data_IF_556545080698
#
_entry.id   IF_556545080698
#
_cell.length_a   1.000
_cell.length_b   1.000
_cell.length_c   1.000
_cell.angle_alpha   90.00
_cell.angle_beta   90.00
_cell.angle_gamma   90.00
#
_symmetry.space_group_name_H-M   'P 1'
#
loop_
_entity.id
_entity.type
_entity.pdbx_description
1 polymer ?
#
# COMPACT_ATOMS: atom_id res chain seq x y z
N UNK A 1 -20.23 0.37 25.38
CA UNK A 1 -20.23 0.53 23.94
C UNK A 1 -19.91 1.89 23.69
N UNK A 2 -18.84 1.78 22.55
CA UNK A 2 -18.10 3.12 22.35
C UNK A 2 -18.45 3.63 20.70
N UNK A 3 -19.07 4.72 20.51
CA UNK A 3 -19.72 4.68 19.55
C UNK A 3 -18.79 6.11 18.54
N UNK A 4 -18.13 6.08 17.65
CA UNK A 4 -17.02 6.21 17.12
C UNK A 4 -16.11 6.20 16.03
N UNK A 5 -15.61 4.79 16.06
CA UNK A 5 -14.45 4.80 15.06
C UNK A 5 -15.28 4.74 13.23
N UNK A 6 -15.13 5.90 13.28
CA UNK A 6 -15.71 5.96 11.32
C UNK A 6 -14.06 6.11 10.74
N UNK A 7 -14.01 4.87 9.64
CA UNK A 7 -12.64 4.90 9.32
C UNK A 7 -13.31 5.37 7.82
N UNK A 8 -12.74 6.74 7.93
CA UNK A 8 -12.56 7.64 6.76
C UNK A 8 -11.16 6.68 5.47
N UNK A 9 -11.68 5.77 4.28
CA UNK A 9 -11.18 5.71 3.75
C UNK A 9 -10.35 7.48 2.29
N UNK A 10 -9.71 7.26 2.55
CA UNK A 10 -8.87 8.62 2.07
C UNK A 10 -8.45 7.78 1.04
N UNK A 11 -9.56 8.59 -0.14
CA UNK A 11 -9.38 8.07 -2.30
C UNK A 11 -8.18 8.75 -1.91
N UNK A 12 -6.72 8.56 -2.49
CA UNK A 12 -5.67 8.86 -3.32
C UNK A 12 -6.08 9.20 -4.55
N UNK A 13 -5.96 10.27 -4.61
CA UNK A 13 -5.74 11.04 -6.16
C UNK A 13 -4.85 10.06 -6.69
N UNK A 14 -5.30 9.80 -8.20
CA UNK A 14 -4.72 8.07 -8.27
C UNK A 14 -2.88 8.42 -9.21
N UNK A 15 -2.60 7.18 -8.49
CA UNK A 15 -1.16 7.07 -8.29
C UNK A 15 -0.56 7.34 -9.56
N UNK A 16 0.85 7.71 -9.81
CA UNK A 16 1.54 8.01 -11.43
C UNK A 16 1.52 6.74 -11.93
N UNK A 17 1.12 7.06 -12.80
CA UNK A 17 0.87 6.25 -14.40
C UNK A 17 2.70 5.50 -14.62
N UNK A 18 2.94 4.48 -14.22
CA UNK A 18 3.98 4.04 -14.66
C UNK A 18 3.93 3.02 -16.05
N UNK A 19 4.81 3.07 -17.11
CA UNK A 19 4.62 2.03 -18.36
C UNK A 19 5.49 1.15 -18.18
N UNK A 20 4.83 -0.19 -18.61
CA UNK A 20 5.01 -1.76 -18.17
C UNK A 20 5.38 -1.90 -19.10
N UNK A 21 6.68 -3.04 -19.89
CA UNK A 21 7.11 -3.61 -20.66
C UNK A 21 6.82 -5.27 -20.11
N UNK A 22 5.81 -5.97 -20.70
CA UNK A 22 5.58 -7.24 -20.30
C UNK A 22 6.69 -8.49 -19.43
N UNK A 23 7.83 -8.12 -19.53
CA UNK A 23 8.86 -9.01 -19.13
C UNK A 23 9.26 -8.21 -18.13
N UNK A 24 8.93 -7.20 -17.54
CA UNK A 24 9.83 -6.01 -16.60
C UNK A 24 9.23 -6.76 -14.82
N UNK A 25 10.26 -6.41 -14.24
CA UNK A 25 9.89 -6.16 -12.77
C UNK A 25 9.52 -5.09 -12.54
N UNK A 26 8.08 -4.73 -11.58
CA UNK A 26 7.86 -3.95 -11.51
C UNK A 26 7.72 -3.64 -9.53
N UNK A 27 8.14 -2.92 -8.98
CA UNK A 27 8.10 -2.67 -7.76
C UNK A 27 7.41 -1.59 -7.48
N UNK A 28 6.15 -1.93 -6.28
CA UNK A 28 5.08 -0.59 -6.35
C UNK A 28 5.39 0.00 -4.66
N UNK A 29 5.25 0.84 -4.49
CA UNK A 29 5.69 0.78 -2.93
C UNK A 29 4.46 2.09 -2.62
N UNK A 30 3.86 1.88 -1.15
CA UNK A 30 3.25 3.54 -0.89
C UNK A 30 3.76 3.48 0.68
N UNK A 31 3.37 4.76 1.08
CA UNK A 31 3.45 5.52 1.95
C UNK A 31 1.93 6.15 3.13
N UNK A 32 2.09 5.18 4.26
CA UNK A 32 1.00 5.21 5.37
C UNK A 32 0.95 6.01 6.41
N UNK A 33 0.34 6.87 6.50
CA UNK A 33 0.64 7.54 8.07
C UNK A 33 -0.61 7.03 8.97
N UNK A 34 -0.36 6.36 10.29
CA UNK A 34 -1.34 5.95 11.32
C UNK A 34 -1.18 5.17 12.54
N UNK A 35 -2.23 3.95 12.68
CA UNK A 35 -1.88 3.34 13.95
C UNK A 35 -0.78 2.17 13.66
N UNK A 36 -0.11 1.57 14.72
CA UNK A 36 0.47 0.77 15.09
C UNK A 36 0.39 -0.78 13.87
N UNK A 37 -1.22 -0.88 13.91
CA UNK A 37 -2.17 -2.20 13.55
C UNK A 37 -2.04 -1.64 12.04
N UNK A 38 -1.62 -0.90 11.22
CA UNK A 38 -2.07 -0.72 9.55
C UNK A 38 -1.29 -1.83 8.76
N UNK A 39 -2.28 -2.19 8.17
CA UNK A 39 -2.21 -3.17 7.07
C UNK A 39 -2.40 -2.24 5.39
N UNK A 40 -2.13 -3.22 4.81
CA UNK A 40 -1.88 -2.89 3.07
C UNK A 40 -2.62 -3.88 2.52
N UNK A 41 -3.38 -3.73 1.37
CA UNK A 41 -3.78 -5.02 0.45
C UNK A 41 -3.58 -4.12 -1.10
N UNK A 42 -3.09 -5.19 -1.93
CA UNK A 42 -2.92 -4.78 -3.65
C UNK A 42 -3.74 -5.44 -4.22
N UNK A 43 -4.60 -4.23 -5.40
CA UNK A 43 -5.76 -4.94 -6.15
C UNK A 43 -4.95 -4.57 -7.55
N UNK A 44 -5.51 -5.49 -8.51
CA UNK A 44 -5.07 -5.69 -9.88
C UNK A 44 -7.25 -5.82 -10.51
N UNK A 45 -7.25 -4.80 -11.55
CA UNK A 45 -8.25 -4.64 -11.89
C UNK A 45 -9.50 -4.99 -11.21
N UNK A 46 -9.64 -4.29 -9.87
CA UNK A 46 -10.58 -4.76 -8.64
C UNK A 46 -10.39 -5.59 -8.20
N UNK A 47 -9.30 -7.30 -8.31
CA UNK A 47 -8.93 -8.50 -7.81
C UNK A 47 -8.03 -8.30 -6.96
N UNK A 48 -8.46 -8.43 -5.50
CA UNK A 48 -6.85 -8.22 -4.65
C UNK A 48 -5.91 -9.04 -5.01
N UNK A 49 -4.94 -8.99 -4.75
CA UNK A 49 -3.60 -9.96 -5.27
C UNK A 49 -3.02 -10.45 -4.47
N UNK A 50 -2.75 -12.04 -3.77
CA UNK A 50 -1.57 -12.17 -2.64
C UNK A 50 -0.52 -12.25 -3.48
N UNK A 51 0.40 -11.22 -2.81
CA UNK A 51 1.86 -10.87 -3.04
C UNK A 51 2.25 -10.76 -1.35
N UNK A 52 3.39 -11.29 -1.44
CA UNK A 52 4.23 -11.01 -0.32
C UNK A 52 4.64 -9.16 -0.31
N UNK A 53 3.90 -8.43 1.20
CA UNK A 53 4.27 -7.22 0.93
C UNK A 53 5.47 -7.35 2.48
N UNK A 54 6.71 -6.70 1.66
CA UNK A 54 7.63 -6.36 3.27
C UNK A 54 6.98 -4.75 3.55
N UNK A 55 7.27 -4.16 4.38
CA UNK A 55 7.49 -2.92 5.36
C UNK A 55 8.61 -2.64 6.25
N UNK A 56 8.89 -1.05 5.76
CA UNK A 56 9.69 -0.68 6.99
C UNK A 56 9.22 0.32 7.69
N UNK A 57 8.72 0.62 8.89
CA UNK A 57 9.01 1.67 9.69
C UNK A 57 9.76 2.77 9.90
N UNK A 58 9.43 3.98 9.61
CA UNK A 58 10.37 4.75 9.65
C UNK A 58 10.39 5.47 11.14
N UNK A 59 11.63 5.92 11.88
CA UNK A 59 11.76 6.14 13.04
C UNK A 59 11.50 7.47 13.61
N UNK A 60 10.43 7.82 12.90
CA UNK A 60 9.58 9.31 13.51
C UNK A 60 8.81 9.06 14.38
N UNK A 61 8.25 9.78 15.01
CA UNK A 61 7.06 10.04 16.23
C UNK A 61 5.64 10.26 15.45
N UNK A 62 5.69 9.88 13.34
CA UNK A 62 5.09 10.38 13.37
C UNK A 62 3.96 8.97 12.68
N UNK A 63 4.59 7.67 13.39
CA UNK A 63 3.81 6.15 12.92
C UNK A 63 3.98 5.96 11.39
N UNK A 64 4.72 6.81 10.72
CA UNK A 64 4.46 6.40 9.14
C UNK A 64 5.05 5.03 8.61
N UNK A 65 4.61 4.35 8.02
CA UNK A 65 5.06 2.67 7.60
C UNK A 65 5.26 3.28 5.96
N UNK A 66 6.50 2.80 5.50
CA UNK A 66 6.38 2.10 3.76
C UNK A 66 6.15 1.01 3.96
N UNK A 67 5.16 0.58 2.48
CA UNK A 67 5.10 -0.77 2.43
C UNK A 67 5.47 -1.03 0.55
N UNK A 68 6.13 -2.01 0.32
CA UNK A 68 7.00 -2.39 -1.11
C UNK A 68 6.49 -3.54 -1.22
N UNK A 69 5.99 -3.55 -2.83
CA UNK A 69 5.97 -5.12 -3.40
C UNK A 69 6.69 -5.30 -4.47
N UNK A 70 7.40 -6.30 -4.58
CA UNK A 70 7.87 -6.58 -6.43
C UNK A 70 6.93 -7.83 -6.74
N UNK A 71 6.94 -7.56 -8.37
CA UNK A 71 6.24 -8.61 -9.43
C UNK A 71 6.70 -8.56 -9.86
N UNK A 72 7.40 -10.03 -10.64
CA UNK A 72 7.41 -10.15 -12.15
C UNK A 72 6.69 -10.64 -13.16
N UNK A 73 6.32 -10.26 -14.18
CA UNK A 73 5.12 -10.89 -14.89
C UNK A 73 4.07 -10.66 -14.36
N UNK A 74 3.56 -9.12 -14.68
CA UNK A 74 2.01 -8.42 -14.91
C UNK A 74 1.19 -8.72 -15.34
#
# INVERSE_FOLDING_TARGET
>A
MNPGMSFKYQSIDSSEKMPVCGRSELSLACITQGSSAMQVRWFKDDAAINVQTSYRSHVDNSGTKEFQKTKKGW
#
